data_IF_731308515418
#
_entry.id   IF_731308515418
#
_cell.length_a   1.000
_cell.length_b   1.000
_cell.length_c   1.000
_cell.angle_alpha   90.00
_cell.angle_beta   90.00
_cell.angle_gamma   90.00
#
_symmetry.space_group_name_H-M   'P 1'
#
loop_
_entity.id
_entity.type
_entity.pdbx_description
1 polymer ?
#
# COMPACT_ATOMS: atom_id res chain seq x y z
N UNK A 1 -1.37 -14.56 20.10
CA UNK A 1 -2.20 -13.69 19.38
C UNK A 1 -3.33 -14.09 18.57
N UNK A 2 -4.65 -14.41 18.29
CA UNK A 2 -5.79 -14.96 17.68
C UNK A 2 -5.54 -14.44 16.62
N UNK A 3 -5.52 -15.35 15.24
CA UNK A 3 -5.57 -14.96 13.69
C UNK A 3 -7.15 -14.87 13.49
N UNK A 4 -7.86 -14.05 13.12
CA UNK A 4 -9.00 -13.90 12.87
C UNK A 4 -9.27 -13.79 11.53
N UNK A 5 -10.30 -15.33 11.22
CA UNK A 5 -10.64 -14.96 9.96
C UNK A 5 -11.30 -14.36 8.64
N UNK A 6 -10.79 -14.72 7.76
CA UNK A 6 -11.42 -13.65 6.53
C UNK A 6 -13.12 -13.34 6.79
N UNK A 7 -13.78 -14.23 6.87
CA UNK A 7 -14.93 -14.04 6.81
C UNK A 7 -15.90 -13.32 8.18
N UNK A 8 -15.08 -13.29 9.64
CA UNK A 8 -15.49 -12.63 10.41
C UNK A 8 -14.55 -11.28 10.39
N UNK A 9 -14.46 -10.59 9.55
CA UNK A 9 -13.39 -9.56 9.80
C UNK A 9 -14.87 -8.33 9.65
N UNK A 10 -14.27 -7.18 10.35
CA UNK A 10 -14.85 -6.18 10.66
C UNK A 10 -13.82 -5.18 10.87
N UNK A 11 -13.91 -3.94 10.00
CA UNK A 11 -12.99 -2.68 10.07
C UNK A 11 -13.27 -2.31 11.17
N UNK A 12 -15.00 -2.11 11.82
CA UNK A 12 -14.56 -1.37 12.84
C UNK A 12 -14.07 -1.69 13.80
N UNK A 13 -13.89 -3.08 14.33
CA UNK A 13 -13.51 -3.97 15.28
C UNK A 13 -11.69 -4.65 15.23
N UNK A 14 -11.52 -4.69 13.63
CA UNK A 14 -10.30 -5.52 13.20
C UNK A 14 -9.24 -4.34 12.61
N UNK A 15 -8.17 -4.85 12.43
CA UNK A 15 -6.94 -4.18 11.65
C UNK A 15 -6.47 -5.65 10.86
N UNK A 16 -6.36 -5.14 9.70
CA UNK A 16 -5.94 -6.37 8.48
C UNK A 16 -4.41 -5.55 8.16
N UNK A 17 -3.54 -6.13 8.03
CA UNK A 17 -2.23 -5.91 7.41
C UNK A 17 -1.73 -7.31 6.45
N UNK A 18 -0.75 -6.81 5.35
CA UNK A 18 -0.09 -7.31 5.05
C UNK A 18 1.59 -7.57 5.90
N UNK A 19 1.55 -8.94 6.17
CA UNK A 19 2.61 -9.57 6.88
C UNK A 19 3.82 -10.11 5.27
N UNK A 20 5.06 -9.81 5.19
CA UNK A 20 5.60 -10.08 4.87
C UNK A 20 7.08 -10.62 4.98
N UNK A 21 7.90 -11.49 4.25
CA UNK A 21 8.73 -11.99 4.76
C UNK A 21 9.87 -11.82 3.23
N UNK A 22 11.13 -11.38 3.68
CA UNK A 22 12.07 -11.30 2.41
C UNK A 22 12.25 -12.75 2.39
N UNK A 23 12.79 -12.81 0.81
CA UNK A 23 12.84 -14.37 0.82
C UNK A 23 14.85 -14.41 1.02
N UNK A 24 15.34 -12.90 0.23
CA UNK A 24 17.04 -13.17 0.59
C UNK A 24 17.89 -12.57 1.82
N UNK A 25 16.62 -11.44 2.53
CA UNK A 25 17.70 -11.44 4.08
C UNK A 25 16.68 -12.48 5.27
N UNK A 26 15.25 -12.60 4.63
CA UNK A 26 14.66 -13.57 6.14
C UNK A 26 13.80 -12.18 6.79
N UNK A 27 13.77 -10.81 6.31
CA UNK A 27 13.02 -9.53 7.61
C UNK A 27 12.10 -9.80 7.20
N UNK A 28 11.19 -9.47 8.48
CA UNK A 28 9.10 -9.60 8.09
C UNK A 28 9.27 -8.50 8.55
N UNK A 29 8.57 -7.58 7.92
CA UNK A 29 8.14 -6.45 7.90
C UNK A 29 6.16 -6.36 7.69
N UNK A 30 5.13 -5.32 8.08
CA UNK A 30 3.95 -5.50 8.08
C UNK A 30 3.47 -4.01 7.64
N UNK A 31 2.43 -3.86 6.56
CA UNK A 31 2.21 -3.04 6.30
C UNK A 31 0.59 -2.87 6.02
N UNK A 32 -0.61 -2.03 6.49
CA UNK A 32 -1.62 -1.53 7.13
C UNK A 32 -2.04 -2.23 5.17
N UNK A 33 -3.11 -3.37 5.00
CA UNK A 33 -4.08 -3.49 3.96
C UNK A 33 -4.51 -1.90 3.50
N UNK A 34 -4.60 -1.21 4.28
CA UNK A 34 -5.95 -0.51 4.06
C UNK A 34 -4.99 0.75 3.53
N UNK A 35 -4.14 0.96 3.91
CA UNK A 35 -2.50 1.99 3.04
C UNK A 35 -2.48 1.77 2.04
N UNK A 36 -1.90 0.48 1.43
CA UNK A 36 -1.61 0.04 0.36
C UNK A 36 -2.89 0.46 -0.76
N UNK A 37 -4.33 -0.27 -0.27
CA UNK A 37 -5.27 0.03 -0.77
C UNK A 37 -5.31 2.01 -1.56
N UNK A 38 -5.39 2.42 0.01
CA UNK A 38 -5.59 4.14 -0.55
C UNK A 38 -4.24 4.71 -1.57
N UNK A 39 -3.29 4.23 -1.58
CA UNK A 39 -2.31 4.55 -2.37
C UNK A 39 -2.54 4.51 -3.79
N UNK A 40 -2.88 3.29 -4.05
CA UNK A 40 -3.28 2.74 -5.09
C UNK A 40 -4.59 3.46 -6.06
N UNK A 41 -5.56 3.48 -5.16
CA UNK A 41 -6.50 4.82 -5.43
C UNK A 41 -5.96 5.73 -5.85
N UNK A 42 -4.96 6.11 -5.30
CA UNK A 42 -4.43 7.98 -5.36
C UNK A 42 -3.45 8.06 -6.12
N UNK A 43 -3.46 6.59 -6.90
CA UNK A 43 -2.57 6.89 -8.08
C UNK A 43 -3.25 6.60 -9.44
N UNK A 44 -4.46 5.88 -9.05
CA UNK A 44 -5.25 5.77 -10.31
C UNK A 44 -6.01 7.20 -10.60
N UNK A 45 -6.54 7.49 -9.24
CA UNK A 45 -7.42 8.98 -9.40
C UNK A 45 -6.40 10.37 -9.85
N UNK A 46 -5.21 10.14 -9.21
CA UNK A 46 -4.17 11.48 -10.09
C UNK A 46 -4.35 11.19 -11.17
N UNK A 47 -3.77 9.97 -12.13
CA UNK A 47 -3.29 9.96 -13.08
C UNK A 47 -4.62 10.30 -14.17
N UNK A 48 -6.15 9.40 -13.66
CA UNK A 48 -7.14 10.25 -14.07
C UNK A 48 -7.32 11.80 -14.49
N UNK A 49 -6.72 12.50 -12.95
CA UNK A 49 -7.01 14.46 -13.31
C UNK A 49 -5.78 14.42 -14.21
N UNK A 50 -4.72 14.30 -13.98
CA UNK A 50 -3.72 14.26 -15.25
C UNK A 50 -4.62 14.33 -16.77
N UNK A 51 -5.52 13.50 -17.00
CA UNK A 51 -5.60 13.33 -18.39
C UNK A 51 -7.24 14.60 -18.54
N UNK A 52 -8.03 14.95 -17.28
CA UNK A 52 -8.99 15.87 -17.34
C UNK A 52 -8.57 17.47 -17.26
N UNK A 53 -7.17 17.52 -17.35
CA UNK A 53 -6.54 18.95 -16.40
C UNK A 53 -5.77 19.50 -17.94
N UNK A 54 -5.96 19.05 -18.69
CA UNK A 54 -5.28 19.63 -20.06
C UNK A 54 -5.26 20.91 -20.23
N UNK A 55 -6.30 21.96 -19.77
CA UNK A 55 -6.51 23.14 -20.25
C UNK A 55 -5.61 23.89 -18.98
N UNK A 56 -5.57 23.29 -17.70
CA UNK A 56 -4.57 23.71 -16.45
C UNK A 56 -3.02 23.27 -16.29
N UNK A 57 -2.02 24.22 -16.85
CA UNK A 57 -0.47 23.16 -16.79
C UNK A 57 -0.06 22.74 -15.75
N UNK A 58 -0.31 23.54 -14.69
CA UNK A 58 -0.23 23.91 -12.86
C UNK A 58 -0.90 22.65 -12.26
N UNK A 59 -2.13 22.38 -12.92
CA UNK A 59 -2.97 21.24 -11.82
C UNK A 59 -2.53 19.71 -12.64
N UNK A 60 -2.06 19.76 -14.08
CA UNK A 60 -1.55 18.57 -14.56
C UNK A 60 -0.34 18.53 -13.99
N UNK A 61 0.81 19.26 -14.37
CA UNK A 61 2.19 18.68 -13.19
C UNK A 61 1.78 18.54 -11.93
N UNK A 62 1.02 19.19 -10.86
CA UNK A 62 0.59 18.63 -9.78
C UNK A 62 0.25 16.84 -9.86
N UNK A 63 -0.82 16.94 -10.51
CA UNK A 63 -1.30 15.78 -10.88
C UNK A 63 0.07 14.47 -10.88
N UNK A 64 0.61 14.93 -11.89
CA UNK A 64 1.95 13.80 -12.53
C UNK A 64 2.77 13.39 -11.55
N UNK A 65 3.02 14.69 -10.30
CA UNK A 65 3.69 14.94 -9.17
C UNK A 65 3.60 14.01 -7.89
N UNK A 66 2.07 13.97 -8.28
CA UNK A 66 1.11 13.13 -7.13
C UNK A 66 1.06 11.51 -7.08
N UNK A 67 0.88 11.29 -8.57
CA UNK A 67 1.38 9.73 -9.06
C UNK A 67 2.73 9.29 -8.93
N UNK A 68 3.72 9.81 -9.58
CA UNK A 68 5.50 9.76 -8.94
C UNK A 68 5.52 9.82 -7.30
N UNK A 69 5.01 10.24 -6.42
CA UNK A 69 5.15 10.24 -4.94
C UNK A 69 4.03 9.10 -4.36
N UNK A 70 3.21 8.87 -5.33
CA UNK A 70 2.29 7.58 -4.59
C UNK A 70 3.17 6.20 -5.01
N UNK A 71 3.41 6.37 -6.59
CA UNK A 71 3.89 5.08 -6.67
C UNK A 71 5.15 5.00 -6.34
N UNK A 72 6.13 5.86 -5.79
CA UNK A 72 7.61 5.54 -5.27
C UNK A 72 7.17 4.82 -3.43
N UNK A 73 5.94 5.66 -3.06
CA UNK A 73 5.68 5.25 -1.36
C UNK A 73 5.37 3.71 -1.74
N UNK A 74 4.20 3.15 -2.58
CA UNK A 74 3.54 1.93 -3.10
C UNK A 74 4.53 0.90 -3.40
N UNK A 75 5.78 1.38 -3.92
CA UNK A 75 7.29 0.64 -4.54
C UNK A 75 8.01 0.01 -2.79
N UNK A 76 8.42 1.25 -2.18
CA UNK A 76 8.89 1.24 -0.95
C UNK A 76 8.23 0.21 -0.05
N UNK A 77 6.76 0.28 0.27
CA UNK A 77 5.90 -0.89 1.04
C UNK A 77 5.92 -1.78 0.44
N UNK A 78 6.42 -2.62 -1.11
CA UNK A 78 6.78 -3.96 -0.93
C UNK A 78 7.84 -4.13 -1.78
N UNK A 79 8.67 -3.42 -0.82
CA UNK A 79 10.42 -4.32 -0.43
C UNK A 79 10.60 -3.98 0.64
N UNK A 80 11.82 -4.97 0.46
CA UNK A 80 12.56 -5.26 1.94
C UNK A 80 13.22 -3.75 2.78
N UNK A 81 12.61 -3.26 4.16
CA UNK A 81 13.03 -2.66 4.99
C UNK A 81 14.98 -2.34 4.68
N UNK A 82 15.53 -3.92 4.70
CA UNK A 82 16.43 -3.99 5.27
C UNK A 82 17.46 -4.01 3.93
N UNK A 83 17.38 -5.48 2.83
CA UNK A 83 17.79 -4.84 1.61
C UNK A 83 17.39 -4.66 0.70
N UNK A 84 16.11 -4.12 0.36
CA UNK A 84 15.47 -3.48 -0.59
C UNK A 84 15.19 -4.45 -1.56
N UNK A 85 15.23 -5.97 -1.55
CA UNK A 85 14.64 -6.74 -2.20
C UNK A 85 12.62 -7.24 -2.24
N UNK A 86 12.54 -6.59 -3.44
CA UNK A 86 11.35 -7.27 -4.23
C UNK A 86 10.85 -8.42 -3.97
N UNK A 87 11.63 -9.46 -3.49
CA UNK A 87 11.65 -10.49 -3.51
C UNK A 87 10.67 -11.31 -2.06
N UNK A 88 9.62 -11.49 -2.02
CA UNK A 88 9.13 -11.73 -0.19
C UNK A 88 8.22 -12.57 -0.75
N UNK A 89 7.80 -13.31 0.25
CA UNK A 89 6.26 -14.04 0.72
C UNK A 89 5.62 -13.29 1.43
N UNK A 90 4.38 -13.32 1.25
CA UNK A 90 3.49 -12.48 2.44
C UNK A 90 1.86 -13.16 1.99
N UNK A 91 1.38 -13.27 3.59
CA UNK A 91 0.08 -13.58 3.85
C UNK A 91 -0.82 -12.35 4.63
N UNK A 92 -2.29 -12.54 4.46
CA UNK A 92 -3.06 -11.57 5.16
C UNK A 92 -3.27 -11.56 6.41
N UNK A 93 -2.41 -10.81 7.35
CA UNK A 93 -3.36 -11.50 9.08
C UNK A 93 -4.33 -10.48 9.70
N UNK A 94 -5.09 -10.61 10.62
CA UNK A 94 -6.27 -9.80 11.11
C UNK A 94 -6.10 -9.83 12.34
N UNK A 95 -6.24 -8.71 13.05
CA UNK A 95 -5.72 -8.86 14.68
C UNK A 95 -7.31 -7.85 14.84
N UNK A 96 -6.75 -8.17 16.25
CA UNK A 96 -8.41 -7.32 17.01
C UNK A 96 -7.91 -5.52 17.35
N UNK A 97 -8.38 -4.97 17.20
CA UNK A 97 -8.20 -3.58 17.72
C UNK A 97 -7.78 -3.48 19.26
N UNK A 98 -6.81 -2.77 19.94
CA UNK A 98 -7.37 -2.87 21.55
C UNK A 98 -7.84 -1.53 21.54
#
# INVERSE_FOLDING_TARGET
MKTISIKEYDPSKHIKEFKRKCNQCGKVWHVLESREKKLRGDVIFNAAQQTLTCCNPSASLQAKRNVEANETELHKLKRCPECNSSDYSGTIVIYAKK
#
